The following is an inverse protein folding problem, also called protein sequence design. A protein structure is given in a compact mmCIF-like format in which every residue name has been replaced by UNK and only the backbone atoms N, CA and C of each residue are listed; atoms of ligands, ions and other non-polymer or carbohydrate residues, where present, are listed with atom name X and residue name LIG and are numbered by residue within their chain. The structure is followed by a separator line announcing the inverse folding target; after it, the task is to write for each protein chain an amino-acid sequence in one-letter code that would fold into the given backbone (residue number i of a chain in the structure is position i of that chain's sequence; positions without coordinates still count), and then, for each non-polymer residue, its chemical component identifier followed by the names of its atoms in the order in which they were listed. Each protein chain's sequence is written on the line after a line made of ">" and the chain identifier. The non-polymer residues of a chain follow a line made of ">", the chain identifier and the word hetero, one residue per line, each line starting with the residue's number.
data_IF_518086255897
#
_entry.id   IF_518086255897
#
_cell.length_a   1.000
_cell.length_b   1.000
_cell.length_c   1.000
_cell.angle_alpha   90.00
_cell.angle_beta   90.00
_cell.angle_gamma   90.00
#
_symmetry.space_group_name_H-M   'P 1'
#
loop_
_entity.id
_entity.type
_entity.pdbx_description
1 polymer ?
#
# COMPACT_ATOMS: atom_id res chain seq x y z
N UNK A 1 8.93 -47.53 5.97
CA UNK A 1 8.72 -46.28 5.15
C UNK A 1 7.33 -46.61 4.13
N UNK A 2 7.00 -47.80 3.87
CA UNK A 2 6.56 -47.76 2.51
C UNK A 2 4.61 -47.59 2.56
N UNK A 3 4.15 -47.79 4.28
CA UNK A 3 2.99 -47.48 4.84
C UNK A 3 2.87 -46.01 4.62
N UNK A 4 3.51 -45.10 5.05
CA UNK A 4 3.46 -43.78 5.28
C UNK A 4 3.18 -43.12 3.89
N UNK A 5 4.09 -43.62 3.09
CA UNK A 5 4.06 -43.20 1.13
C UNK A 5 2.70 -43.38 1.16
N UNK A 6 2.12 -44.78 1.46
CA UNK A 6 0.38 -44.93 1.33
C UNK A 6 -0.46 -43.83 1.23
N UNK A 7 -0.34 -44.06 3.11
CA UNK A 7 -1.18 -43.37 3.43
C UNK A 7 -1.09 -41.65 2.96
N UNK A 8 0.27 -41.08 2.81
CA UNK A 8 0.59 -39.38 2.44
C UNK A 8 -0.54 -39.49 0.99
N UNK A 9 0.04 -40.71 -0.06
CA UNK A 9 -0.86 -40.49 -1.37
C UNK A 9 -2.47 -40.70 -1.36
N UNK A 10 -2.62 -41.22 -0.81
CA UNK A 10 -4.40 -41.13 -0.34
C UNK A 10 -4.67 -40.18 0.11
N UNK A 11 -4.13 -39.70 1.12
CA UNK A 11 -4.68 -37.85 1.81
C UNK A 11 -4.40 -37.33 1.01
N UNK A 12 -3.84 -37.02 -0.05
CA UNK A 12 -3.79 -36.28 -1.34
C UNK A 12 -4.28 -36.36 -2.27
N UNK A 13 -5.14 -37.68 -2.79
CA UNK A 13 -5.87 -38.08 -3.82
C UNK A 13 -7.24 -37.35 -2.96
N UNK A 14 -8.09 -37.85 -1.77
CA UNK A 14 -9.05 -36.97 -0.96
C UNK A 14 -8.99 -35.58 -1.19
N UNK A 15 -7.76 -35.02 -0.50
CA UNK A 15 -7.52 -33.32 -0.85
C UNK A 15 -7.55 -32.98 -2.13
N UNK A 16 -7.47 -33.79 -3.33
CA UNK A 16 -7.65 -33.57 -4.52
C UNK A 16 -8.80 -33.50 -5.47
N UNK A 17 -9.48 -34.60 -4.38
CA UNK A 17 -11.07 -35.03 -4.87
C UNK A 17 -11.68 -33.36 -3.75
N UNK A 18 -11.37 -32.94 -2.72
CA UNK A 18 -12.07 -31.35 -2.40
C UNK A 18 -11.12 -30.50 -3.34
N UNK A 19 -10.70 -30.38 -4.17
CA UNK A 19 -9.98 -29.35 -5.05
C UNK A 19 -10.29 -29.48 -6.62
N UNK A 20 -11.46 -30.23 -6.61
CA UNK A 20 -11.94 -30.09 -8.04
C UNK A 20 -11.63 -28.73 -9.01
N UNK A 21 -11.22 -28.64 -10.46
CA UNK A 21 -11.14 -27.45 -10.87
C UNK A 21 -12.33 -27.09 -11.46
N UNK A 22 -12.69 -25.74 -11.02
CA UNK A 22 -13.90 -25.62 -11.89
C UNK A 22 -13.76 -24.77 -12.91
N UNK A 23 -14.97 -24.89 -14.17
CA UNK A 23 -14.74 -23.89 -14.74
C UNK A 23 -14.65 -22.26 -15.25
N UNK A 24 -13.70 -22.14 -16.05
CA UNK A 24 -13.46 -20.57 -15.88
C UNK A 24 -14.25 -19.69 -15.71
N UNK A 25 -15.58 -19.44 -16.13
CA UNK A 25 -17.14 -18.60 -15.74
C UNK A 25 -17.17 -18.57 -14.24
N UNK A 26 -17.29 -19.80 -13.63
CA UNK A 26 -17.10 -20.08 -11.84
C UNK A 26 -16.51 -18.90 -11.47
N UNK A 27 -15.20 -18.92 -12.11
CA UNK A 27 -14.26 -18.28 -11.26
C UNK A 27 -14.04 -16.56 -11.43
N UNK A 28 -14.91 -16.37 -12.93
CA UNK A 28 -14.87 -15.14 -13.32
C UNK A 28 -16.38 -14.40 -12.41
N UNK A 29 -17.71 -15.43 -12.11
CA UNK A 29 -18.06 -14.37 -11.23
C UNK A 29 -18.25 -14.59 -9.67
N UNK A 30 -17.05 -15.96 -9.27
CA UNK A 30 -16.38 -15.86 -7.91
C UNK A 30 -15.53 -14.48 -7.76
N UNK A 31 -14.95 -14.00 -8.51
CA UNK A 31 -13.90 -13.27 -7.60
C UNK A 31 -14.30 -11.67 -7.74
N UNK A 32 -15.26 -10.86 -8.27
CA UNK A 32 -15.12 -9.81 -8.01
C UNK A 32 -16.21 -9.88 -6.55
N UNK A 33 -17.08 -10.91 -6.90
CA UNK A 33 -17.75 -11.11 -5.41
C UNK A 33 -17.05 -11.25 -4.05
N UNK A 34 -15.76 -11.91 -4.28
CA UNK A 34 -15.14 -12.52 -3.21
C UNK A 34 -14.08 -11.02 -2.95
N UNK A 35 -13.73 -10.33 -4.08
CA UNK A 35 -13.05 -9.18 -3.96
C UNK A 35 -14.22 -7.76 -3.25
N UNK A 36 -15.27 -8.14 -3.03
CA UNK A 36 -16.66 -7.26 -2.84
C UNK A 36 -16.78 -6.12 -3.61
N UNK A 37 -16.45 -6.38 -5.30
CA UNK A 37 -16.81 -5.45 -6.44
C UNK A 37 -17.89 -5.81 -6.49
N UNK A 38 -18.87 -4.84 -6.89
CA UNK A 38 -20.12 -4.69 -7.61
C UNK A 38 -21.47 -4.62 -6.99
N UNK A 39 -22.84 -4.75 -7.58
CA UNK A 39 -23.55 -4.08 -6.89
C UNK A 39 -24.14 -5.69 -5.82
N UNK A 40 -24.53 -5.01 -5.00
CA UNK A 40 -25.13 -5.80 -3.37
C UNK A 40 -23.32 -6.78 -2.26
N UNK A 41 -22.67 -6.44 -3.10
CA UNK A 41 -21.28 -6.82 -2.35
C UNK A 41 -20.41 -5.68 -1.64
N UNK A 42 -20.74 -4.22 -1.48
CA UNK A 42 -20.32 -3.65 -1.33
C UNK A 42 -19.89 -3.25 0.55
N UNK A 43 -19.00 -3.52 0.61
CA UNK A 43 -18.77 -3.25 2.08
C UNK A 43 -19.06 -1.40 2.06
N UNK A 44 -18.85 -1.53 3.64
CA UNK A 44 -19.55 0.14 4.54
C UNK A 44 -18.89 0.53 5.31
N UNK A 45 -18.37 1.53 5.44
CA UNK A 45 -18.02 2.62 6.61
C UNK A 45 -16.14 1.73 6.99
N UNK A 46 -16.03 2.51 8.64
CA UNK A 46 -14.20 1.78 8.98
C UNK A 46 -14.11 0.50 8.97
N UNK A 47 -15.20 -0.51 9.80
CA UNK A 47 -14.93 -2.18 9.24
C UNK A 47 -15.01 -2.53 7.96
N UNK A 48 -15.98 -1.99 7.10
CA UNK A 48 -15.95 -2.31 5.87
C UNK A 48 -14.74 -1.67 5.02
N UNK A 49 -14.07 -1.14 5.43
CA UNK A 49 -12.79 -0.79 5.01
C UNK A 49 -11.55 -1.32 5.22
N UNK A 50 -11.69 -1.84 6.94
CA UNK A 50 -10.58 -2.69 7.27
C UNK A 50 -10.39 -3.80 6.58
N UNK A 51 -11.63 -4.88 6.22
CA UNK A 51 -12.30 -5.99 5.54
C UNK A 51 -11.93 -6.03 4.47
N UNK A 52 -11.35 -4.55 2.91
CA UNK A 52 -10.91 -4.10 2.16
C UNK A 52 -9.82 -4.13 1.93
N UNK A 53 -9.07 -3.67 2.92
CA UNK A 53 -7.63 -4.15 3.36
C UNK A 53 -7.63 -5.16 3.74
N UNK A 54 -7.85 -5.90 4.27
CA UNK A 54 -7.43 -7.34 4.41
C UNK A 54 -7.35 -8.60 3.32
N UNK A 55 -8.60 -7.87 2.41
CA UNK A 55 -9.05 -8.98 1.15
C UNK A 55 -7.61 -8.38 0.39
N UNK A 56 -7.20 -7.09 0.25
CA UNK A 56 -6.13 -6.48 -0.33
C UNK A 56 -4.46 -6.72 -0.08
N UNK A 57 -4.59 -7.14 1.26
CA UNK A 57 -2.72 -6.88 2.04
C UNK A 57 -1.88 -7.64 0.31
N UNK A 58 -1.10 -6.91 0.38
CA UNK A 58 -0.02 -7.78 -0.63
C UNK A 58 0.00 -7.24 -1.84
N UNK A 59 -1.21 -6.79 -2.28
CA UNK A 59 -1.44 -6.51 -3.82
C UNK A 59 -1.33 -4.97 -3.91
N UNK A 60 -0.47 -4.49 -4.40
CA UNK A 60 0.22 -3.24 -5.04
C UNK A 60 -0.51 -2.43 -6.05
N UNK A 61 -0.77 -1.03 -5.91
CA UNK A 61 -1.43 -0.61 -6.97
C UNK A 61 -1.25 1.03 -6.98
N UNK A 62 -1.77 1.58 -8.28
CA UNK A 62 -1.16 2.90 -8.43
C UNK A 62 -1.89 4.06 -7.03
N UNK A 63 -1.16 5.03 -6.32
CA UNK A 63 -1.69 5.49 -5.22
C UNK A 63 -2.81 6.73 -6.00
N UNK A 64 -2.10 7.08 -6.85
CA UNK A 64 -3.78 8.02 -7.65
C UNK A 64 -4.56 7.21 -8.29
N UNK A 65 -4.71 5.84 -8.21
CA UNK A 65 -6.11 4.89 -8.59
C UNK A 65 -6.58 4.59 -6.97
N UNK A 66 -5.48 4.41 -5.84
CA UNK A 66 -5.96 3.49 -4.32
C UNK A 66 -7.47 4.51 -4.03
N UNK A 67 -7.25 5.75 -4.06
CA UNK A 67 -8.84 6.34 -3.56
C UNK A 67 -9.53 6.80 -4.46
N UNK A 68 -9.24 5.83 -5.76
CA UNK A 68 -9.98 7.01 -7.05
C UNK A 68 -11.06 5.94 -7.33
N UNK A 69 -10.27 4.76 -7.48
CA UNK A 69 -10.76 3.12 -8.13
C UNK A 69 -11.02 1.96 -7.29
N UNK A 70 -9.95 1.92 -6.40
CA UNK A 70 -9.57 0.85 -5.82
C UNK A 70 -10.57 0.87 -4.44
N UNK A 71 -10.72 1.57 -3.61
CA UNK A 71 -11.37 1.77 -2.15
C UNK A 71 -12.63 2.19 -2.46
N UNK A 72 -13.24 3.08 -3.30
CA UNK A 72 -14.26 3.16 -3.63
C UNK A 72 -14.95 2.09 -4.36
N UNK A 73 -14.73 0.94 -5.81
CA UNK A 73 -15.56 0.28 -5.81
C UNK A 73 -15.45 -1.08 -4.91
N UNK A 74 -15.14 -1.07 -3.87
CA UNK A 74 -15.13 -1.79 -2.51
C UNK A 74 -16.17 -1.53 -1.63
N UNK A 75 -15.85 -0.11 -1.02
CA UNK A 75 -16.56 0.41 0.21
C UNK A 75 -17.35 1.24 -0.76
N UNK A 76 -18.71 0.96 -0.11
CA UNK A 76 -19.90 2.13 -0.67
C UNK A 76 -19.84 3.41 0.05
N UNK A 77 -19.69 4.63 -0.47
CA UNK A 77 -19.44 5.73 0.12
C UNK A 77 -18.40 6.32 0.62
N UNK A 78 -17.27 5.82 0.22
CA UNK A 78 -15.93 5.65 0.90
C UNK A 78 -15.52 7.25 0.98
N UNK A 79 -14.61 7.76 1.77
CA UNK A 79 -13.84 8.95 2.18
C UNK A 79 -12.82 8.58 2.44
N UNK A 80 -12.02 10.04 2.24
CA UNK A 80 -10.67 9.81 2.63
C UNK A 80 -10.39 9.42 4.07
N UNK A 81 -11.45 10.18 5.25
CA UNK A 81 -10.94 10.51 6.25
C UNK A 81 -11.18 9.05 6.52
N UNK A 82 -12.12 7.90 6.65
CA UNK A 82 -11.90 6.60 6.82
C UNK A 82 -10.53 6.05 7.09
N UNK A 83 -10.20 6.28 5.88
CA UNK A 83 -8.58 5.75 5.89
C UNK A 83 -7.23 6.44 6.60
N UNK A 84 -7.64 7.70 6.77
CA UNK A 84 -6.80 8.67 7.51
C UNK A 84 -7.06 8.43 9.01
N UNK A 85 -8.55 7.77 9.64
CA UNK A 85 -8.55 7.49 10.75
C UNK A 85 -8.08 6.23 10.88
N UNK A 86 -8.05 5.29 10.42
CA UNK A 86 -7.22 3.72 10.32
C UNK A 86 -6.03 4.22 10.69
N UNK A 87 -5.12 5.04 9.61
CA UNK A 87 -3.57 4.99 9.51
C UNK A 87 -2.97 6.05 10.56
N UNK A 88 -3.92 6.62 11.64
CA UNK A 88 -3.38 7.91 12.63
C UNK A 88 -3.64 6.79 13.65
N UNK A 89 -4.66 5.91 13.99
CA UNK A 89 -5.02 5.05 14.67
C UNK A 89 -3.55 3.69 15.09
N UNK A 90 -3.39 3.76 13.70
CA UNK A 90 -2.07 2.49 13.54
C UNK A 90 -2.51 1.21 13.38
N UNK A 91 -3.75 1.13 12.98
CA UNK A 91 -4.41 -0.01 12.79
C UNK A 91 -4.36 -0.13 11.35
N UNK A 92 -4.05 0.43 10.33
CA UNK A 92 -3.38 0.19 8.94
C UNK A 92 -2.24 1.20 8.42
N UNK A 93 -1.38 0.17 8.35
CA UNK A 93 0.12 0.51 7.16
C UNK A 93 -0.05 0.83 5.80
N UNK A 94 0.70 2.06 5.64
CA UNK A 94 0.84 1.72 3.70
C UNK A 94 2.72 1.73 3.49
N UNK A 95 2.93 1.44 2.16
CA UNK A 95 4.02 1.05 1.77
C UNK A 95 4.66 1.61 0.61
N UNK A 96 5.26 1.89 0.35
CA UNK A 96 5.49 2.50 -1.34
C UNK A 96 6.24 1.34 -1.65
N UNK A 97 5.94 0.83 -3.29
CA UNK A 97 6.04 -0.55 -3.92
C UNK A 97 6.91 -0.21 -5.20
N UNK A 98 7.61 1.00 -5.28
CA UNK A 98 8.02 1.86 -6.25
C UNK A 98 7.44 2.65 -7.27
N UNK A 99 8.50 3.71 -7.63
CA UNK A 99 8.26 5.39 -8.10
C UNK A 99 7.62 4.68 -9.36
N UNK A 100 6.44 5.62 -9.85
CA UNK A 100 6.21 5.96 -11.10
C UNK A 100 6.16 7.36 -11.47
N UNK A 101 6.03 7.26 -13.02
CA UNK A 101 6.28 8.79 -13.69
C UNK A 101 5.19 9.78 -12.90
N UNK A 102 5.64 11.39 -13.00
CA UNK A 102 4.14 12.10 -12.96
C UNK A 102 4.09 12.58 -11.54
N UNK A 103 5.02 12.15 -10.34
CA UNK A 103 4.22 12.41 -8.99
C UNK A 103 3.61 11.15 -8.80
N UNK A 104 3.70 9.22 -9.36
CA UNK A 104 3.20 8.87 -8.52
C UNK A 104 3.73 7.66 -8.17
N UNK A 105 3.05 6.35 -7.75
CA UNK A 105 3.79 5.21 -7.46
C UNK A 105 2.90 4.13 -6.97
N UNK A 106 3.98 2.55 -6.91
CA UNK A 106 2.80 2.35 -6.63
C UNK A 106 2.71 1.88 -4.49
N UNK A 107 1.75 1.36 -4.22
CA UNK A 107 1.36 1.87 -2.95
C UNK A 107 0.52 0.45 -2.63
N UNK A 108 1.49 -0.28 -1.37
CA UNK A 108 0.28 -1.28 -0.35
C UNK A 108 -0.24 -1.35 0.70
N UNK A 109 -1.73 -1.63 1.13
CA UNK A 109 -1.87 -1.36 2.56
C UNK A 109 -1.56 -2.88 3.03
N UNK A 110 -1.83 -2.51 4.27
CA UNK A 110 -1.35 -3.56 5.32
C UNK A 110 -2.15 -2.99 6.74
N UNK A 111 -2.94 -4.23 7.17
CA UNK A 111 -3.20 -3.85 8.76
C UNK A 111 -2.02 -3.72 9.75
N UNK A 112 -1.87 -3.25 10.87
CA UNK A 112 -0.62 -3.17 11.25
C UNK A 112 0.12 -4.15 11.94
N UNK A 113 -0.76 -5.42 12.32
CA UNK A 113 -0.84 -7.25 12.79
C UNK A 113 -0.03 -7.29 11.80
N UNK A 114 -0.40 -7.19 10.81
CA UNK A 114 0.14 -8.21 9.58
C UNK A 114 1.46 -7.93 8.74
N UNK A 115 1.47 -6.29 8.98
CA UNK A 115 2.95 -5.97 8.09
C UNK A 115 4.19 -6.47 8.05
N UNK A 116 4.25 -6.81 9.44
CA UNK A 116 6.01 -7.42 9.94
C UNK A 116 5.89 -8.54 8.68
N UNK A 117 4.95 -9.43 8.55
CA UNK A 117 4.90 -11.14 8.27
C UNK A 117 5.32 -10.68 6.17
N UNK A 118 4.25 -9.68 5.83
CA UNK A 118 3.76 -9.31 4.77
C UNK A 118 4.56 -8.29 3.87
N UNK A 119 5.07 -7.13 4.24
CA UNK A 119 6.22 -6.23 3.80
C UNK A 119 7.04 -6.97 3.05
N UNK A 120 7.44 -6.88 2.05
CA UNK A 120 8.20 -7.44 0.43
C UNK A 120 9.66 -6.14 1.30
N UNK A 121 10.57 -7.00 1.04
CA UNK A 121 11.93 -6.52 1.00
C UNK A 121 11.67 -4.70 0.39
N UNK A 122 12.29 -3.33 0.96
CA UNK A 122 12.49 -2.89 0.36
C UNK A 122 13.02 -3.06 -0.60
N UNK A 123 12.66 -2.22 -2.27
CA UNK A 123 13.19 -1.63 -3.37
C UNK A 123 14.13 -1.53 -3.78
N UNK A 124 15.43 -1.46 -4.68
CA UNK A 124 16.49 -1.34 -4.62
C UNK A 124 16.47 0.60 -4.70
N UNK A 125 17.67 0.91 -4.40
CA UNK A 125 17.61 2.58 -3.91
C UNK A 125 18.86 3.14 -4.24
N UNK A 126 20.01 3.25 -4.58
CA UNK A 126 21.10 3.90 -4.37
C UNK A 126 21.03 5.23 -3.51
N UNK A 127 21.63 4.64 -1.96
CA UNK A 127 21.41 5.91 -0.79
C UNK A 127 22.32 7.02 -1.14
N UNK A 128 21.77 8.11 -0.78
CA UNK A 128 22.58 9.37 -0.65
C UNK A 128 23.12 9.93 0.40
N UNK A 129 24.48 10.68 0.66
CA UNK A 129 24.47 10.98 2.19
C UNK A 129 23.35 11.52 2.63
N UNK A 130 22.54 11.92 1.72
CA UNK A 130 20.95 12.43 2.62
C UNK A 130 20.38 11.61 2.92
N UNK A 131 19.91 10.54 2.18
CA UNK A 131 19.19 9.52 2.18
C UNK A 131 19.48 8.93 3.77
N UNK A 132 20.54 8.96 3.75
CA UNK A 132 21.84 8.11 4.79
C UNK A 132 20.71 9.03 6.23
N UNK A 133 21.09 10.43 6.05
CA UNK A 133 20.78 11.16 7.08
C UNK A 133 19.56 11.44 7.39
N UNK A 134 18.69 11.09 6.98
CA UNK A 134 17.31 10.65 7.17
C UNK A 134 17.15 9.53 7.61
N UNK A 135 17.46 8.59 7.50
CA UNK A 135 17.02 7.24 8.06
C UNK A 135 18.13 7.39 9.39
N UNK A 136 19.32 7.68 9.49
CA UNK A 136 19.91 8.21 10.83
C UNK A 136 19.05 8.79 11.64
N UNK A 137 18.29 9.98 11.25
CA UNK A 137 17.41 10.59 11.80
C UNK A 137 16.37 9.99 12.86
N UNK A 138 15.94 8.85 11.82
CA UNK A 138 14.55 8.10 12.16
C UNK A 138 15.20 6.63 13.20
N UNK A 139 16.24 6.47 13.35
CA UNK A 139 16.54 5.46 13.75
C UNK A 139 16.17 5.17 15.26
N UNK A 140 15.79 6.27 16.28
CA UNK A 140 15.33 6.49 17.23
C UNK A 140 13.86 5.65 17.19
N UNK A 141 13.19 4.74 16.53
CA UNK A 141 11.69 4.37 16.32
C UNK A 141 10.71 4.61 16.57
N UNK A 142 10.20 6.21 16.42
CA UNK A 142 9.54 6.94 16.63
C UNK A 142 9.23 8.06 15.00
N UNK A 143 7.75 8.15 14.67
CA UNK A 143 7.53 9.20 14.10
C UNK A 143 8.45 10.17 14.12
N UNK A 144 8.42 10.91 13.50
CA UNK A 144 8.90 12.74 13.87
C UNK A 144 8.11 13.39 12.66
N UNK A 145 7.71 14.40 12.62
CA UNK A 145 7.79 15.46 12.05
C UNK A 145 8.59 16.30 10.83
N UNK A 146 8.13 16.39 9.92
CA UNK A 146 9.33 16.78 8.85
C UNK A 146 9.80 18.21 9.20
N UNK A 147 9.65 18.96 9.75
CA UNK A 147 10.40 20.41 10.73
C UNK A 147 11.08 19.43 11.54
N UNK A 148 10.90 18.44 12.32
CA UNK A 148 12.28 17.57 13.62
C UNK A 148 13.03 17.00 12.05
N UNK A 149 12.38 16.22 11.40
CA UNK A 149 13.66 15.69 10.38
C UNK A 149 14.20 16.49 10.07
N UNK A 150 13.88 17.97 8.94
CA UNK A 150 14.68 18.86 8.43
C UNK A 150 16.04 19.16 9.69
N UNK A 151 15.28 19.70 11.60
CA UNK A 151 15.98 20.35 11.71
C UNK A 151 17.45 19.75 12.64
N UNK A 152 17.01 18.17 12.61
CA UNK A 152 18.38 17.27 12.88
C UNK A 152 19.10 16.90 12.02
N UNK A 153 18.33 16.73 10.30
CA UNK A 153 19.57 16.84 9.35
C UNK A 153 20.12 17.79 9.13
N UNK A 154 19.85 19.18 9.30
CA UNK A 154 20.90 20.27 9.07
C UNK A 154 21.69 20.63 10.41
N UNK A 155 21.10 20.88 11.54
CA UNK A 155 22.03 20.43 13.21
C UNK A 155 23.44 19.98 12.39
N UNK A 156 23.59 18.74 12.02
CA UNK A 156 24.40 17.49 12.14
C UNK A 156 25.41 17.35 10.68
N UNK A 157 24.36 17.06 9.84
CA UNK A 157 25.07 16.50 8.28
C UNK A 157 24.90 17.44 7.24
N UNK A 158 24.05 17.88 6.98
CA UNK A 158 23.82 18.81 5.88
C UNK A 158 22.84 20.11 6.38
N UNK A 159 23.59 21.27 6.45
CA UNK A 159 22.94 22.64 7.20
C UNK A 159 22.50 23.23 6.03
N UNK A 160 22.76 23.29 4.73
CA UNK A 160 22.21 23.71 3.57
C UNK A 160 21.31 23.33 2.66
N UNK A 161 20.83 22.05 3.44
CA UNK A 161 19.80 21.43 2.84
C UNK A 161 18.57 21.86 2.57
N UNK A 162 17.73 22.35 1.92
CA UNK A 162 16.76 22.89 1.05
C UNK A 162 15.69 21.82 1.71
N UNK A 163 14.05 22.74 1.86
CA UNK A 163 12.64 21.77 2.20
C UNK A 163 12.36 21.30 0.89
N UNK A 164 12.85 21.43 0.08
CA UNK A 164 12.19 20.58 -1.12
C UNK A 164 12.78 19.63 -1.62
N UNK A 165 14.69 19.52 -1.24
CA UNK A 165 15.40 18.60 -1.34
C UNK A 165 15.47 17.34 -0.36
N UNK A 166 14.65 17.78 1.25
CA UNK A 166 14.69 16.99 1.83
C UNK A 166 13.16 16.32 1.79
N UNK A 167 12.65 16.69 0.83
CA UNK A 167 11.39 16.31 0.60
C UNK A 167 11.45 15.13 -0.33
N UNK A 168 12.05 15.49 -1.49
CA UNK A 168 12.67 14.60 -2.55
C UNK A 168 12.98 13.39 -1.95
N UNK A 169 14.07 13.68 -1.26
CA UNK A 169 15.05 12.41 -0.67
C UNK A 169 13.71 11.61 0.30
N UNK A 170 12.87 12.13 1.52
CA UNK A 170 11.56 11.47 1.55
C UNK A 170 10.85 10.65 1.18
N UNK A 171 10.65 11.02 0.00
CA UNK A 171 9.88 10.58 -0.91
C UNK A 171 10.37 9.50 -2.47
N UNK A 172 11.99 9.50 -2.27
CA UNK A 172 12.59 8.41 -2.78
C UNK A 172 12.24 7.39 -1.75
N UNK A 173 12.68 7.72 -0.70
CA UNK A 173 12.97 6.51 0.48
C UNK A 173 11.10 6.36 0.78
N UNK A 174 10.42 6.76 0.86
CA UNK A 174 8.74 6.52 0.81
C UNK A 174 8.76 5.19 -0.40
N UNK A 175 8.99 5.46 -1.73
CA UNK A 175 8.13 5.21 -2.38
C UNK A 175 9.18 3.60 -2.64
N UNK A 176 10.32 3.53 -2.68
CA UNK A 176 11.47 2.34 -2.07
C UNK A 176 11.14 1.58 -0.96
N UNK A 177 9.98 2.36 -0.21
CA UNK A 177 9.35 1.25 0.79
C UNK A 177 10.38 1.32 2.54
N UNK A 178 11.29 2.07 2.18
CA UNK A 178 11.96 2.34 3.54
C UNK A 178 10.84 3.24 4.66
N UNK A 179 10.28 4.10 4.28
CA UNK A 179 9.51 5.12 4.67
C UNK A 179 8.19 5.08 4.55
N UNK A 180 7.38 5.17 5.96
CA UNK A 180 5.89 5.27 5.82
C UNK A 180 5.59 6.77 6.39
N UNK A 181 4.49 6.74 6.60
CA UNK A 181 3.44 8.06 7.13
C UNK A 181 2.32 7.92 7.38
N UNK A 182 1.77 8.33 8.98
CA UNK A 182 0.59 8.06 10.22
C UNK A 182 -0.29 8.50 9.41
N UNK A 183 -0.26 9.10 7.71
CA UNK A 183 -1.90 9.76 6.99
C UNK A 183 -1.43 9.46 5.70
N UNK A 184 -2.34 9.35 4.80
CA UNK A 184 -2.36 9.70 3.40
C UNK A 184 -2.31 11.55 2.75
N UNK A 185 -2.40 12.37 3.76
CA UNK A 185 -2.70 13.27 3.43
C UNK A 185 -1.43 14.50 2.76
N UNK A 186 0.42 13.80 2.84
CA UNK A 186 0.88 14.53 1.72
C UNK A 186 1.38 13.50 1.11
N UNK A 187 0.64 12.21 0.51
CA UNK A 187 0.60 11.42 -0.66
C UNK A 187 -0.62 12.31 -1.57
N UNK A 188 -1.83 12.83 -0.86
CA UNK A 188 -2.60 13.35 -1.50
C UNK A 188 -2.37 14.69 -2.53
N UNK A 189 -1.53 15.24 -1.57
CA UNK A 189 -0.97 16.40 -1.43
C UNK A 189 0.36 16.38 -2.94
N UNK A 190 1.39 15.76 -2.67
CA UNK A 190 1.70 15.04 -3.94
C UNK A 190 1.50 14.99 -5.50
N UNK A 191 -0.15 13.72 -5.44
CA UNK A 191 -0.44 13.54 -6.50
C UNK A 191 -1.53 15.00 -7.33
N UNK A 192 -1.61 15.54 -5.86
CA UNK A 192 -2.62 16.84 -6.56
C UNK A 192 -1.64 17.70 -7.18
N UNK A 193 -0.23 17.82 -6.85
CA UNK A 193 0.74 19.02 -7.42
C UNK A 193 1.25 18.49 -8.72
N UNK A 194 1.15 17.12 -9.05
CA UNK A 194 1.67 16.92 -10.29
C UNK A 194 0.44 16.05 -11.66
N UNK A 195 0.83 16.34 -12.80
CA UNK A 195 0.33 15.53 -14.07
C UNK A 195 0.04 14.11 -14.05
N UNK A 196 -0.45 13.57 -12.82
CA UNK A 196 -0.52 11.93 -13.19
C UNK A 196 -0.97 11.58 -14.14
N UNK A 197 -0.50 10.41 -14.59
CA UNK A 197 -0.74 9.77 -15.57
C UNK A 197 -1.83 8.79 -15.48
N UNK A 198 -3.04 9.69 -16.37
CA UNK A 198 -4.29 9.03 -15.48
C UNK A 198 -5.62 9.83 -15.46
N UNK A 199 -5.12 11.38 -15.23
CA UNK A 199 -5.92 12.75 -15.73
C UNK A 199 -6.72 12.79 -16.64
N UNK A 200 -5.94 12.25 -17.61
CA UNK A 200 -6.93 12.17 -18.98
C UNK A 200 -7.34 10.86 -19.44
N UNK A 201 -7.68 9.80 -18.57
CA UNK A 201 -8.52 8.64 -19.51
C UNK A 201 -10.03 8.90 -18.80
N UNK A 202 -10.93 9.23 -19.84
CA UNK A 202 -12.38 9.24 -19.42
C UNK A 202 -12.66 10.87 -19.51
N UNK A 203 -12.81 11.60 -20.79
CA UNK A 203 -13.71 12.29 -21.55
C UNK A 203 -14.04 11.30 -22.78
N UNK A 204 -15.03 10.73 -22.43
CA UNK A 204 -15.55 10.01 -23.61
C UNK A 204 -16.77 11.50 -24.49
N UNK A 205 -16.80 11.83 -25.57
CA UNK A 205 -17.83 12.90 -26.18
C UNK A 205 -18.77 12.13 -25.79
N UNK A 206 -19.79 13.02 -25.53
CA UNK A 206 -21.44 12.50 -25.59
C UNK A 206 -21.54 13.01 -27.14
#
# INVERSE_FOLDING_TARGET
>A
AAVLRRLRRRSLAALRHELEPVPPAALAQFLPQWQHIGKGHGLRGVDGLVRAVEQLQGASVPASALEKLVLPSRVTDYSPAMLDELTAAGEVVWAGAGALPGKDGWVSLYLADAAPVLLPPPHPLELTPLHQSVLDALSGGYGLFFRQIADQVRATTHPEATDPQLADALWDLAWSGRLTNDTLAPMRSLLGSGRTAGSTAHRAKR
#
